data_IF_407820598127
#
_entry.id   IF_407820598127
#
_cell.length_a   1.000
_cell.length_b   1.000
_cell.length_c   1.000
_cell.angle_alpha   90.00
_cell.angle_beta   90.00
_cell.angle_gamma   90.00
#
_symmetry.space_group_name_H-M   'P 1'
#
loop_
_entity.id
_entity.type
_entity.pdbx_description
1 polymer ?
#
# COMPACT_ATOMS: atom_id res chain seq x y z
N UNK A 1 -8.45 24.43 2.42
CA UNK A 1 -7.08 23.86 3.17
C UNK A 1 -7.71 22.87 3.67
N UNK A 2 -7.54 21.50 3.30
CA UNK A 2 -7.90 20.67 4.20
C UNK A 2 -6.84 19.88 4.96
N UNK A 3 -7.59 19.14 5.81
CA UNK A 3 -6.64 18.59 7.10
C UNK A 3 -5.76 17.66 6.62
N UNK A 4 -4.69 17.82 7.22
CA UNK A 4 -3.38 17.35 7.30
C UNK A 4 -3.58 15.46 7.41
N UNK A 5 -4.74 14.79 7.57
CA UNK A 5 -4.78 13.56 7.49
C UNK A 5 -5.58 12.56 6.67
N UNK A 6 -6.15 13.33 5.17
CA UNK A 6 -7.28 12.36 4.50
C UNK A 6 -6.17 12.27 2.84
N UNK A 7 -5.18 12.61 2.58
CA UNK A 7 -4.53 12.07 1.30
C UNK A 7 -4.26 10.71 1.19
N UNK A 8 -3.42 9.94 2.89
CA UNK A 8 -2.60 8.80 2.49
C UNK A 8 -4.33 7.61 2.91
N UNK A 9 -5.39 7.94 3.37
CA UNK A 9 -6.16 7.59 4.10
C UNK A 9 -7.23 7.27 3.52
N UNK A 10 -7.55 7.95 2.23
CA UNK A 10 -8.46 7.62 1.00
C UNK A 10 -9.35 6.73 1.25
N UNK A 11 -9.48 4.94 1.02
CA UNK A 11 -9.80 4.50 0.88
C UNK A 11 -9.53 2.98 1.93
N UNK A 12 -10.91 2.67 2.60
CA UNK A 12 -10.50 1.55 3.21
C UNK A 12 -10.54 -0.06 2.66
N UNK A 13 -9.79 -0.87 3.14
CA UNK A 13 -9.26 -2.50 2.74
C UNK A 13 -9.77 -2.77 3.81
N UNK A 14 -11.18 -4.01 3.06
CA UNK A 14 -11.79 -4.94 4.16
C UNK A 14 -10.99 -6.45 3.45
N UNK A 15 -10.30 -7.21 4.93
CA UNK A 15 -9.95 -8.72 4.13
C UNK A 15 -10.73 -9.75 4.54
N UNK A 16 -10.88 -10.63 3.96
CA UNK A 16 -11.91 -11.67 4.26
C UNK A 16 -11.23 -12.77 3.69
N UNK A 17 -11.09 -13.85 5.30
CA UNK A 17 -10.99 -15.13 4.36
C UNK A 17 -11.76 -15.89 3.74
N UNK A 18 -10.88 -15.94 2.50
CA UNK A 18 -12.11 -16.82 1.90
C UNK A 18 -12.71 -18.15 2.15
N UNK A 19 -12.82 -18.96 2.86
CA UNK A 19 -12.99 -20.43 3.33
C UNK A 19 -14.09 -20.25 4.18
N UNK A 20 -13.94 -18.94 5.25
CA UNK A 20 -14.81 -19.03 6.55
C UNK A 20 -15.02 -17.37 6.48
N UNK A 21 -15.61 -16.55 5.04
CA UNK A 21 -15.74 -15.42 4.65
C UNK A 21 -15.53 -14.80 5.98
N UNK A 22 -14.78 -14.86 7.33
CA UNK A 22 -14.55 -13.97 7.94
C UNK A 22 -13.73 -12.93 8.06
N UNK A 23 -13.69 -11.76 8.67
CA UNK A 23 -13.01 -10.59 8.35
C UNK A 23 -11.78 -10.84 8.94
N UNK A 24 -10.73 -10.75 8.28
CA UNK A 24 -9.33 -11.03 9.25
C UNK A 24 -8.82 -9.36 9.45
N UNK A 25 -8.84 -8.26 8.61
CA UNK A 25 -8.44 -7.04 9.01
C UNK A 25 -9.01 -6.34 8.24
N UNK A 26 -8.88 -4.73 8.92
CA UNK A 26 -9.50 -3.83 8.09
C UNK A 26 -8.26 -2.66 8.26
N UNK A 27 -7.96 -1.93 7.20
CA UNK A 27 -7.33 -0.83 7.60
C UNK A 27 -7.37 0.48 6.42
N UNK A 28 -6.87 1.73 6.26
CA UNK A 28 -7.03 2.51 5.67
C UNK A 28 -5.85 2.88 4.59
N UNK A 29 -5.60 3.01 3.12
CA UNK A 29 -4.64 3.31 2.41
C UNK A 29 -4.90 4.29 1.49
N UNK A 30 -4.23 4.85 0.46
CA UNK A 30 -4.30 5.90 -0.74
C UNK A 30 -4.90 5.31 -2.02
N UNK A 31 -4.47 3.97 -2.01
CA UNK A 31 -4.59 3.04 -3.29
C UNK A 31 -5.89 2.25 -3.36
N UNK A 32 -6.66 2.82 -3.96
CA UNK A 32 -7.94 1.89 -4.20
C UNK A 32 -7.70 0.04 -4.57
N UNK A 33 -6.41 0.12 -5.29
CA UNK A 33 -6.09 -1.53 -5.50
C UNK A 33 -5.22 -1.79 -5.37
N UNK A 34 -4.71 -2.62 -5.43
CA UNK A 34 -3.13 -3.18 -5.35
C UNK A 34 -2.89 -4.85 -5.20
N UNK A 35 -2.16 -5.64 -6.27
CA UNK A 35 -1.15 -6.72 -5.79
C UNK A 35 -1.26 -7.13 -4.13
N UNK A 36 -1.21 -7.96 -3.61
CA UNK A 36 -1.32 -8.70 -2.58
C UNK A 36 -1.10 -9.85 -2.00
N UNK A 37 -0.47 -10.47 -1.12
CA UNK A 37 -0.02 -11.20 -0.35
C UNK A 37 -0.57 -11.11 1.16
N UNK A 38 -0.71 -12.47 1.93
CA UNK A 38 -0.75 -12.28 3.43
C UNK A 38 -0.16 -14.08 3.68
N UNK A 39 0.62 -13.58 5.08
CA UNK A 39 1.49 -14.18 5.75
C UNK A 39 1.17 -14.13 7.03
N UNK A 40 0.56 -15.34 7.62
CA UNK A 40 0.42 -14.94 9.15
C UNK A 40 -1.04 -14.12 9.40
N UNK A 41 -0.13 -12.32 9.86
CA UNK A 41 -1.23 -11.75 10.65
C UNK A 41 -1.10 -10.45 9.51
N UNK A 42 0.43 -10.92 8.84
CA UNK A 42 0.73 -9.25 7.77
C UNK A 42 0.58 -9.70 6.24
N UNK A 43 -0.05 -8.40 5.98
CA UNK A 43 -0.19 -8.54 4.62
C UNK A 43 1.09 -7.46 3.76
N UNK A 44 1.16 -7.68 2.55
CA UNK A 44 2.35 -7.60 2.27
C UNK A 44 1.70 -7.39 0.51
N UNK A 45 1.80 -5.47 0.38
CA UNK A 45 1.66 -5.23 -1.30
C UNK A 45 2.36 -3.97 -1.53
N UNK A 46 2.19 -4.09 -2.74
CA UNK A 46 3.13 -3.21 -3.44
C UNK A 46 2.24 -1.75 -3.73
N UNK A 47 3.03 -0.54 -4.14
CA UNK A 47 2.01 0.60 -4.21
C UNK A 47 2.90 1.40 -5.33
N UNK A 48 2.45 2.07 -6.38
CA UNK A 48 3.39 3.02 -6.90
C UNK A 48 3.82 4.25 -6.99
N UNK A 49 4.48 4.56 -7.41
CA UNK A 49 4.70 5.92 -7.29
C UNK A 49 4.24 7.09 -6.75
N UNK A 50 3.93 7.89 -6.32
CA UNK A 50 3.01 8.94 -5.84
C UNK A 50 3.76 9.92 -5.43
N UNK A 51 2.80 11.27 -5.32
CA UNK A 51 3.20 12.69 -4.88
C UNK A 51 2.34 12.86 -3.47
N UNK A 52 3.38 13.58 -2.34
CA UNK A 52 2.46 14.01 -1.14
C UNK A 52 2.86 15.25 -0.82
N UNK A 53 1.84 15.59 -0.68
CA UNK A 53 1.93 17.05 -0.08
C UNK A 53 2.73 17.30 1.81
N UNK A 54 3.41 18.08 2.03
CA UNK A 54 4.24 18.53 3.08
C UNK A 54 3.90 19.12 3.90
N UNK A 55 4.49 20.22 4.46
CA UNK A 55 4.26 21.48 5.11
C UNK A 55 5.70 21.78 4.67
N UNK A 56 6.74 21.37 3.31
CA UNK A 56 7.78 22.14 2.87
C UNK A 56 7.53 21.93 1.54
N UNK A 57 5.97 21.00 0.96
CA UNK A 57 6.00 21.60 -0.31
C UNK A 57 5.85 19.57 -0.78
N UNK A 58 5.66 19.92 -2.31
CA UNK A 58 5.00 18.25 -2.70
C UNK A 58 6.12 17.50 -2.93
N UNK A 59 6.12 16.34 -2.13
CA UNK A 59 7.21 15.49 -2.33
C UNK A 59 6.78 14.39 -3.12
N UNK A 60 7.67 14.10 -3.92
CA UNK A 60 7.64 12.43 -4.52
C UNK A 60 8.49 11.14 -3.91
N UNK A 61 7.40 10.05 -3.63
CA UNK A 61 7.86 8.99 -3.25
C UNK A 61 7.91 7.89 -3.90
N UNK A 62 8.81 6.86 -4.01
CA UNK A 62 9.16 6.14 -5.02
C UNK A 62 8.09 5.01 -5.09
N UNK A 63 8.32 3.98 -5.96
CA UNK A 63 7.28 3.09 -5.64
C UNK A 63 7.82 2.17 -4.82
N UNK A 64 6.80 1.29 -3.74
CA UNK A 64 7.05 0.75 -2.01
C UNK A 64 6.51 -0.55 -1.98
N UNK A 65 7.05 -1.02 -1.40
CA UNK A 65 6.29 -2.73 -0.81
C UNK A 65 6.16 -2.12 0.75
N UNK A 66 5.14 -2.59 1.13
CA UNK A 66 4.38 -2.45 2.77
C UNK A 66 4.26 -3.38 3.44
N UNK A 67 5.08 -3.58 4.32
CA UNK A 67 4.26 -4.52 5.59
C UNK A 67 2.88 -4.20 6.34
N UNK A 68 1.66 -4.52 6.23
CA UNK A 68 0.57 -4.10 7.40
C UNK A 68 0.14 -5.12 7.91
N UNK A 69 0.36 -4.81 9.66
CA UNK A 69 -0.46 -6.08 10.35
C UNK A 69 -1.92 -6.03 10.04
N UNK A 70 -2.71 -6.94 10.37
CA UNK A 70 -4.09 -7.06 9.56
C UNK A 70 -4.80 -6.90 11.25
N UNK A 71 -4.55 -7.40 11.89
CA UNK A 71 -5.07 -6.94 13.59
C UNK A 71 -4.81 -5.72 13.56
N UNK A 72 -4.26 -4.57 13.61
CA UNK A 72 -4.19 -3.50 13.98
C UNK A 72 -4.31 -2.55 12.94
N UNK A 73 -4.07 -2.67 11.63
CA UNK A 73 -4.02 -2.19 10.62
C UNK A 73 -2.56 -1.05 10.11
N UNK A 74 -1.71 -1.76 11.37
CA UNK A 74 -0.58 -0.69 11.08
C UNK A 74 0.58 -1.07 10.35
N UNK A 75 1.06 -0.03 9.67
CA UNK A 75 2.33 -0.33 9.04
C UNK A 75 3.12 -1.13 9.57
N UNK A 76 3.99 -1.92 9.36
CA UNK A 76 5.37 -3.02 9.92
C UNK A 76 6.32 -1.97 9.56
N UNK A 77 6.52 -2.12 7.94
CA UNK A 77 7.55 -1.51 7.66
C UNK A 77 7.32 -1.28 5.90
N UNK A 78 8.38 -0.26 5.72
CA UNK A 78 8.16 -0.01 4.26
C UNK A 78 9.94 0.28 3.55
N UNK A 79 9.65 -0.50 2.06
CA UNK A 79 10.84 -0.76 1.30
C UNK A 79 10.52 -0.28 0.00
N UNK A 80 11.52 1.07 -0.44
CA UNK A 80 11.03 1.42 -1.88
C UNK A 80 12.22 0.70 -2.96
N UNK A 81 11.07 0.71 -3.93
CA UNK A 81 11.33 -0.24 -5.15
C UNK A 81 12.29 0.59 -5.79
N UNK A 82 13.45 0.22 -6.26
CA UNK A 82 14.58 1.47 -6.87
C UNK A 82 14.77 1.19 -8.46
N UNK A 83 14.26 0.19 -9.16
CA UNK A 83 14.27 -0.09 -10.32
C UNK A 83 13.23 -0.90 -10.94
N UNK A 84 12.08 -0.05 -11.48
CA UNK A 84 10.83 -0.63 -11.76
C UNK A 84 10.79 -0.74 -13.41
N UNK A 85 11.94 -0.06 -14.37
CA UNK A 85 11.62 -0.11 -15.68
C UNK A 85 12.17 -1.26 -16.16
N UNK A 86 11.39 -1.95 -16.75
CA UNK A 86 12.16 -3.00 -18.01
C UNK A 86 12.60 -2.53 -18.71
N UNK A 87 13.63 -3.35 -19.09
CA UNK A 87 14.78 -3.06 -20.07
C UNK A 87 14.72 -4.20 -20.93
N UNK A 88 14.25 -5.53 -20.46
CA UNK A 88 14.12 -6.56 -21.59
C UNK A 88 13.67 -6.60 -22.72
N UNK A 89 14.14 -7.32 -23.63
CA UNK A 89 13.65 -7.30 -25.40
C UNK A 89 12.21 -7.29 -25.31
N UNK A 90 10.97 -7.38 -26.04
CA UNK A 90 10.28 -8.26 -26.09
C UNK A 90 10.62 -9.42 -26.73
N UNK A 91 9.91 -10.73 -26.74
CA UNK A 91 10.26 -11.86 -26.85
C UNK A 91 9.64 -11.77 -28.25
N UNK A 92 10.19 -12.85 -29.37
CA UNK A 92 10.52 -12.94 -30.59
C UNK A 92 9.10 -13.32 -31.36
#
# INVERSE_FOLDING_TARGET
RAPNGSALEQYVWTLYDRSTGERIGQFKTHVHYAPFFVTGTELVYQIGPFERSTDTGVVEEPAQIRGVDLKTGNTLWVAPIRDIVDRTSPPP
#
